data_IF_384861455634
#
_entry.id   IF_384861455634
#
_cell.length_a   1.000
_cell.length_b   1.000
_cell.length_c   1.000
_cell.angle_alpha   90.00
_cell.angle_beta   90.00
_cell.angle_gamma   90.00
#
_symmetry.space_group_name_H-M   'P 1'
#
loop_
_entity.id
_entity.type
_entity.pdbx_description
1 polymer ?
#
# COMPACT_ATOMS: atom_id res chain seq x y z
N UNK A 1 5.14 31.75 18.99
CA UNK A 1 5.58 30.50 18.76
C UNK A 1 4.39 29.52 17.98
N UNK A 2 4.43 29.55 16.63
CA UNK A 2 2.96 28.65 16.25
C UNK A 2 4.04 27.00 16.04
N UNK A 3 2.53 26.28 17.09
CA UNK A 3 2.63 25.12 17.32
C UNK A 3 2.55 24.34 15.75
N UNK A 4 2.86 23.64 15.37
CA UNK A 4 3.15 23.28 13.86
C UNK A 4 2.24 21.99 13.90
N UNK A 5 0.93 21.75 13.71
CA UNK A 5 -0.41 20.53 14.08
C UNK A 5 -0.20 19.93 13.55
N UNK A 6 1.19 19.75 11.95
CA UNK A 6 1.42 18.44 10.96
C UNK A 6 2.22 17.80 10.64
N UNK A 7 2.56 17.45 11.74
CA UNK A 7 4.01 16.45 11.20
C UNK A 7 3.51 15.12 11.59
N UNK A 8 2.34 15.00 11.46
CA UNK A 8 1.87 13.50 11.45
C UNK A 8 0.97 13.21 10.31
N UNK A 9 1.44 11.92 9.12
CA UNK A 9 1.41 11.42 8.49
C UNK A 9 0.47 10.59 8.40
N UNK A 10 -0.97 10.19 7.67
CA UNK A 10 -1.58 9.06 7.47
C UNK A 10 -1.63 8.30 6.27
N UNK A 11 -1.50 7.10 6.50
CA UNK A 11 -1.81 5.62 5.46
C UNK A 11 -3.15 5.39 5.75
N UNK A 12 -4.22 5.14 4.99
CA UNK A 12 -5.40 4.03 5.07
C UNK A 12 -5.80 3.79 4.07
N UNK A 13 -6.88 2.46 4.44
CA UNK A 13 -7.23 1.60 3.38
C UNK A 13 -8.64 1.27 3.66
N UNK A 14 -9.54 0.68 3.31
CA UNK A 14 -10.94 -0.17 3.64
C UNK A 14 -9.96 -1.59 3.39
N UNK A 15 -10.85 -2.96 3.87
CA UNK A 15 -10.16 -3.94 3.74
C UNK A 15 -10.56 -4.98 2.72
N UNK A 16 -12.09 -4.31 1.48
CA UNK A 16 -12.08 -5.18 0.54
C UNK A 16 -11.49 -5.23 -0.76
N UNK A 17 -11.76 -6.87 -0.98
CA UNK A 17 -11.28 -7.43 -2.53
C UNK A 17 -12.46 -7.26 -3.41
N UNK A 18 -12.47 -6.51 -4.43
CA UNK A 18 -13.51 -7.01 -5.41
C UNK A 18 -12.80 -8.44 -6.73
N UNK A 19 -13.77 -9.22 -6.62
CA UNK A 19 -13.26 -10.11 -7.84
C UNK A 19 -13.75 -9.13 -9.19
N UNK A 20 -13.41 -10.17 -10.43
CA UNK A 20 -13.50 -9.97 -11.47
C UNK A 20 -15.02 -9.37 -12.19
N UNK A 21 -15.73 -10.10 -11.11
CA UNK A 21 -17.92 -10.04 -11.56
C UNK A 21 -18.08 -8.71 -11.05
N UNK A 22 -17.22 -8.13 -9.63
CA UNK A 22 -17.56 -6.73 -9.09
C UNK A 22 -18.19 -7.23 -7.73
N UNK A 23 -18.02 -8.57 -7.34
CA UNK A 23 -18.47 -9.14 -6.07
C UNK A 23 -17.26 -8.83 -5.45
N UNK A 24 -17.40 -8.14 -3.83
CA UNK A 24 -17.02 -7.69 -3.17
C UNK A 24 -16.42 -8.90 -2.25
N UNK A 25 -15.08 -9.01 -1.72
CA UNK A 25 -14.76 -9.97 -0.32
C UNK A 25 -14.39 -9.30 0.31
N UNK A 26 -14.58 -9.66 2.02
CA UNK A 26 -13.76 -8.84 3.09
C UNK A 26 -13.39 -9.72 3.73
N UNK A 27 -13.15 -11.22 3.37
CA UNK A 27 -12.95 -12.05 3.74
C UNK A 27 -11.19 -12.61 3.86
N UNK A 28 -10.38 -11.61 2.79
CA UNK A 28 -9.55 -12.31 2.27
C UNK A 28 -8.44 -11.87 3.06
N UNK A 29 -8.15 -12.72 4.03
CA UNK A 29 -6.38 -12.22 4.77
C UNK A 29 -5.55 -11.65 4.08
N UNK A 30 -5.76 -10.69 3.72
CA UNK A 30 -4.76 -9.55 3.22
C UNK A 30 -4.82 -8.23 3.55
N UNK A 31 -3.83 -7.29 4.48
CA UNK A 31 -4.00 -6.11 4.21
C UNK A 31 -3.47 -5.41 3.52
N UNK A 32 -4.31 -4.45 2.99
CA UNK A 32 -3.65 -3.45 2.12
C UNK A 32 -2.62 -2.25 2.86
N UNK A 33 -2.89 -1.80 4.01
CA UNK A 33 -1.96 -1.21 4.77
C UNK A 33 -1.27 -1.96 5.87
N UNK A 34 0.35 -1.79 5.63
CA UNK A 34 1.34 -2.74 5.92
C UNK A 34 2.39 -1.82 6.61
N UNK A 35 3.16 -1.89 7.95
CA UNK A 35 4.11 -1.77 8.11
C UNK A 35 5.37 -2.83 8.58
N UNK A 36 6.40 -2.11 8.07
CA UNK A 36 7.57 -2.96 8.01
C UNK A 36 8.80 -2.28 8.90
N UNK A 37 9.01 -2.37 9.95
CA UNK A 37 10.24 -1.22 10.59
C UNK A 37 8.96 0.19 10.66
N UNK A 38 10.38 0.77 10.14
CA UNK A 38 9.90 2.51 9.61
C UNK A 38 9.41 2.55 8.42
N UNK A 39 8.73 1.67 7.56
CA UNK A 39 8.47 1.88 6.13
C UNK A 39 6.94 1.34 6.66
N UNK A 40 6.25 2.54 5.99
CA UNK A 40 4.80 2.16 5.77
C UNK A 40 4.45 1.59 4.72
N UNK A 41 3.29 1.36 3.74
CA UNK A 41 3.14 0.64 2.34
C UNK A 41 1.70 0.84 2.56
N UNK A 42 1.24 1.33 1.58
CA UNK A 42 -0.74 0.94 1.71
C UNK A 42 -0.30 1.21 -0.22
N UNK A 43 -1.21 -0.23 -0.61
CA UNK A 43 -1.69 -0.74 -1.66
C UNK A 43 -3.02 -0.55 -2.50
N UNK A 44 -3.14 -0.43 -3.77
CA UNK A 44 -4.41 -0.78 -4.71
C UNK A 44 -4.29 -1.50 -5.66
N UNK A 45 -5.09 -1.59 -6.42
CA UNK A 45 -5.39 -2.62 -7.56
C UNK A 45 -5.00 -3.83 -7.31
N UNK A 46 -4.48 -4.72 -8.53
CA UNK A 46 -4.03 -6.22 -8.72
C UNK A 46 -3.78 -6.60 -7.26
N UNK A 47 -4.62 -8.05 -6.32
CA UNK A 47 -4.12 -8.73 -5.29
C UNK A 47 -2.58 -9.45 -5.57
N UNK A 48 -2.82 -9.96 -6.87
CA UNK A 48 -1.42 -11.11 -6.79
C UNK A 48 -0.54 -10.11 -6.36
N UNK A 49 -0.39 -8.89 -7.25
CA UNK A 49 0.54 -8.02 -7.62
C UNK A 49 1.17 -7.31 -6.32
N UNK A 50 0.17 -7.20 -4.65
CA UNK A 50 0.23 -6.97 -3.48
C UNK A 50 0.90 -7.85 -3.42
N UNK A 51 0.66 -9.20 -2.95
CA UNK A 51 1.31 -10.41 -2.50
C UNK A 51 2.64 -10.51 -3.29
N UNK A 52 2.98 -10.54 -4.55
CA UNK A 52 4.11 -10.49 -4.90
C UNK A 52 5.25 -9.29 -4.27
N UNK A 53 4.46 -7.86 -4.41
CA UNK A 53 5.45 -6.89 -3.77
C UNK A 53 5.97 -7.48 -2.19
N UNK A 54 5.07 -7.55 -1.64
CA UNK A 54 4.91 -8.38 0.07
C UNK A 54 6.26 -9.08 0.26
N UNK A 55 6.14 -10.03 -0.74
CA UNK A 55 7.17 -11.31 -0.46
C UNK A 55 8.14 -10.86 -1.26
N UNK A 56 8.96 -10.33 -1.76
CA UNK A 56 9.92 -9.28 -2.25
C UNK A 56 10.45 -8.75 -1.22
N UNK A 57 9.65 -7.62 -0.26
CA UNK A 57 10.02 -6.77 0.89
C UNK A 57 10.41 -7.64 1.91
N UNK A 58 9.45 -9.11 2.30
CA UNK A 58 9.77 -10.12 3.37
C UNK A 58 11.15 -10.58 2.86
N UNK A 59 11.27 -10.94 2.26
CA UNK A 59 12.52 -11.66 1.64
C UNK A 59 13.57 -11.00 1.46
N UNK A 60 13.79 -9.54 1.19
CA UNK A 60 14.83 -8.86 1.25
C UNK A 60 15.65 -8.39 2.56
N UNK A 61 14.10 -7.91 3.76
CA UNK A 61 14.34 -7.90 5.02
C UNK A 61 14.59 -8.68 5.64
N UNK A 62 13.85 -10.02 5.55
CA UNK A 62 14.86 -10.85 6.05
C UNK A 62 15.95 -11.71 5.87
N UNK A 63 16.35 -11.15 4.68
CA UNK A 63 18.03 -11.66 4.11
C UNK A 63 17.65 -13.05 3.63
N UNK A 64 16.78 -13.57 3.44
CA UNK A 64 16.57 -14.35 2.48
C UNK A 64 17.40 -14.20 0.57
N UNK A 65 17.09 -12.93 0.29
CA UNK A 65 17.79 -12.60 -0.77
C UNK A 65 18.66 -10.83 -0.30
N UNK A 66 20.04 -10.75 -1.26
CA UNK A 66 20.56 -9.91 -1.29
C UNK A 66 20.12 -8.54 -2.44
N UNK A 67 19.60 -8.97 -3.89
CA UNK A 67 18.72 -8.17 -4.30
C UNK A 67 17.69 -7.56 -4.14
N UNK A 68 17.84 -6.32 -3.99
CA UNK A 68 16.32 -5.27 -4.04
C UNK A 68 15.81 -4.97 -5.66
N UNK A 69 15.07 -5.62 -6.21
CA UNK A 69 14.82 -5.76 -7.52
C UNK A 69 13.24 -5.54 -7.51
N UNK A 70 12.18 -5.14 -8.77
CA UNK A 70 10.45 -5.30 -8.13
C UNK A 70 10.60 -6.47 -8.81
N UNK A 71 9.41 -7.33 -8.32
CA UNK A 71 8.97 -8.86 -9.10
C UNK A 71 8.94 -8.56 -10.15
N UNK A 72 9.36 -9.74 -11.06
CA UNK A 72 9.27 -9.56 -12.42
C UNK A 72 7.60 -10.16 -12.74
N UNK A 73 6.84 -10.46 -11.94
CA UNK A 73 5.28 -10.94 -12.38
C UNK A 73 4.84 -9.61 -11.90
N UNK A 74 5.09 -8.13 -11.59
CA UNK A 74 4.70 -7.17 -11.92
C UNK A 74 5.52 -6.07 -12.86
N UNK A 75 6.40 -6.64 -13.16
CA UNK A 75 7.29 -5.49 -14.16
C UNK A 75 7.11 -6.06 -15.42
N UNK A 76 6.05 -7.46 -15.95
CA UNK A 76 6.01 -7.91 -17.30
C UNK A 76 4.54 -8.26 -16.97
N UNK A 77 3.60 -7.98 -15.99
CA UNK A 77 1.88 -8.02 -16.11
C UNK A 77 1.83 -6.43 -16.92
N UNK A 78 1.06 -6.84 -17.99
CA UNK A 78 0.14 -5.86 -18.48
C UNK A 78 -0.99 -5.15 -18.66
N UNK A 79 -1.76 -6.00 -18.11
CA UNK A 79 -3.21 -6.79 -18.27
C UNK A 79 -4.21 -5.81 -16.88
N UNK A 80 -3.15 -5.34 -15.87
CA UNK A 80 -3.84 -4.96 -14.39
C UNK A 80 -2.85 -3.70 -13.57
N UNK A 81 -3.85 -3.27 -13.07
CA UNK A 81 -2.66 -2.31 -12.93
C UNK A 81 -2.46 -2.25 -11.47
N UNK A 82 -1.32 -2.01 -10.55
CA UNK A 82 -0.87 -1.79 -9.28
C UNK A 82 -0.44 -0.81 -9.01
N UNK A 83 -0.94 0.10 -7.70
CA UNK A 83 0.07 1.08 -7.40
C UNK A 83 0.21 0.64 -5.99
N UNK A 84 1.67 1.26 -5.58
CA UNK A 84 2.14 1.51 -3.82
C UNK A 84 2.03 3.11 -3.90
N UNK A 85 1.74 3.02 -2.58
CA UNK A 85 2.21 4.43 -1.78
C UNK A 85 3.20 3.92 -0.56
N UNK A 86 4.24 4.07 -0.35
CA UNK A 86 5.20 4.06 0.72
C UNK A 86 5.83 5.04 1.12
N UNK A 87 5.90 5.09 2.60
CA UNK A 87 6.62 6.01 3.49
C UNK A 87 7.73 5.35 3.75
N UNK A 88 8.77 6.13 3.46
CA UNK A 88 10.40 5.23 3.79
C UNK A 88 11.21 6.60 3.70
N UNK A 89 12.38 6.78 4.85
CA UNK A 89 13.10 7.82 4.85
C UNK A 89 12.40 9.07 4.93
N UNK A 90 11.30 9.47 5.30
CA UNK A 90 11.07 10.53 5.28
C UNK A 90 9.83 11.39 4.60
N UNK A 91 10.26 10.30 3.03
CA UNK A 91 9.73 10.35 1.65
C UNK A 91 8.39 9.64 1.35
N UNK A 92 7.24 10.24 0.58
CA UNK A 92 6.11 9.29 0.24
C UNK A 92 6.57 9.12 -1.31
N UNK A 93 6.82 7.69 -1.41
CA UNK A 93 6.86 7.20 -2.93
C UNK A 93 5.75 6.64 -3.12
N UNK A 94 4.92 7.29 -4.48
CA UNK A 94 4.08 5.95 -5.39
C UNK A 94 4.84 5.70 -6.49
N UNK A 95 4.65 4.38 -6.36
CA UNK A 95 5.41 3.46 -7.30
C UNK A 95 3.69 2.73 -7.82
N UNK A 96 3.81 3.07 -9.50
CA UNK A 96 2.83 2.39 -10.56
C UNK A 96 3.08 1.76 -11.57
N UNK A 97 2.49 0.87 -12.04
CA UNK A 97 2.41 -0.39 -12.87
C UNK A 97 1.12 -0.72 -13.19
N UNK A 98 1.02 0.56 -14.78
CA UNK A 98 -0.19 0.67 -14.92
C UNK A 98 -0.53 -0.12 -16.31
N UNK A 99 -2.03 -0.84 -16.78
CA UNK A 99 -2.61 -1.23 -17.69
C UNK A 99 -2.02 -0.32 -18.90
N UNK A 100 -1.03 -1.31 -20.30
CA UNK A 100 -0.83 -0.36 -21.32
C UNK A 100 0.81 -0.11 -21.06
N UNK A 101 1.46 0.14 -19.92
CA UNK A 101 2.36 0.41 -19.41
C UNK A 101 3.67 -0.31 -19.44
N UNK A 102 4.65 -0.32 -20.35
CA UNK A 102 5.85 -1.32 -20.54
C UNK A 102 6.70 -0.92 -19.31
N UNK A 103 6.78 -0.21 -18.45
CA UNK A 103 7.60 0.12 -17.03
C UNK A 103 7.06 1.05 -16.21
N UNK A 104 7.30 0.29 -14.70
CA UNK A 104 7.12 0.68 -13.66
C UNK A 104 6.91 1.95 -13.39
N UNK A 105 6.48 2.89 -12.43
CA UNK A 105 7.00 4.39 -12.40
C UNK A 105 6.78 4.49 -11.56
N UNK A 106 7.88 5.07 -10.53
CA UNK A 106 8.09 6.06 -9.30
C UNK A 106 8.45 7.72 -9.57
N UNK A 107 7.24 8.07 -8.61
CA UNK A 107 6.80 9.63 -8.20
C UNK A 107 7.13 10.02 -6.92
N UNK A 108 7.97 10.99 -6.58
CA UNK A 108 7.77 11.61 -5.13
C UNK A 108 6.52 12.16 -5.06
N UNK A 109 5.64 12.07 -3.68
CA UNK A 109 4.32 12.31 -3.26
C UNK A 109 5.10 13.30 -2.48
N UNK A 110 4.85 14.85 -2.89
CA UNK A 110 5.39 16.26 -1.98
C UNK A 110 4.05 17.02 -1.82
N UNK A 111 3.16 16.38 -1.40
CA UNK A 111 2.06 17.03 -1.15
C UNK A 111 0.89 16.05 -1.17
N UNK A 112 0.40 16.16 0.38
CA UNK A 112 -0.65 15.50 0.58
C UNK A 112 -2.05 16.73 0.53
N UNK A 113 -3.35 15.99 0.53
CA UNK A 113 -3.40 14.55 0.15
C UNK A 113 -2.83 13.82 -1.25
N UNK A 114 -2.71 12.75 -1.34
CA UNK A 114 -3.08 12.06 -2.25
C UNK A 114 -4.03 10.65 -2.24
N UNK A 115 -4.84 9.79 -2.93
CA UNK A 115 -6.04 8.93 -3.01
C UNK A 115 -5.54 8.13 -4.24
N UNK A 116 -5.26 6.98 -4.06
CA UNK A 116 -5.28 5.89 -5.00
C UNK A 116 -6.32 4.85 -4.59
N UNK A 117 -7.18 4.21 -5.55
CA UNK A 117 -8.41 3.46 -5.89
C UNK A 117 -9.26 3.71 -6.32
N UNK A 118 -10.22 2.99 -6.82
CA UNK A 118 -11.80 3.26 -7.27
C UNK A 118 -12.42 4.08 -6.39
N UNK A 119 -12.13 4.38 -5.24
CA UNK A 119 -12.81 5.41 -4.35
C UNK A 119 -12.50 6.83 -4.47
N UNK A 120 -11.24 6.75 -5.39
CA UNK A 120 -10.70 8.56 -5.47
C UNK A 120 -11.32 9.68 -5.70
N UNK A 121 -12.84 9.22 -6.71
CA UNK A 121 -13.39 9.78 -7.46
C UNK A 121 -14.37 10.76 -6.33
N UNK A 122 -14.79 9.94 -5.24
CA UNK A 122 -15.88 10.07 -4.50
C UNK A 122 -14.75 11.02 -3.17
N UNK A 123 -13.73 11.26 -3.11
CA UNK A 123 -12.94 11.74 -2.13
C UNK A 123 -12.45 12.99 -1.97
N UNK A 124 -12.34 13.39 -3.73
CA UNK A 124 -11.65 14.59 -3.82
C UNK A 124 -12.15 15.78 -3.11
N UNK A 125 -13.31 15.98 -3.47
CA UNK A 125 -14.10 17.23 -2.57
C UNK A 125 -13.51 17.32 -1.11
N UNK A 126 -14.05 16.24 -0.22
CA UNK A 126 -14.35 16.20 1.06
C UNK A 126 -12.86 16.00 1.31
N UNK A 127 -11.59 15.37 0.99
CA UNK A 127 -10.42 15.27 1.21
C UNK A 127 -9.50 17.14 1.36
N UNK A 128 -10.16 17.86 0.29
CA UNK A 128 -9.58 19.39 -0.33
C UNK A 128 -10.37 20.04 1.60
N UNK A 129 -11.42 19.63 1.93
CA UNK A 129 -12.03 20.40 2.93
C UNK A 129 -12.03 20.01 4.19
N UNK A 130 -11.40 18.70 4.38
CA UNK A 130 -10.93 17.86 5.69
C UNK A 130 -10.21 17.08 5.29
N UNK A 131 -8.32 17.79 4.85
CA UNK A 131 -7.56 16.68 4.78
C UNK A 131 -7.45 15.15 5.87
N UNK A 132 -8.46 14.36 5.78
CA UNK A 132 -8.25 13.28 6.72
C UNK A 132 -8.34 12.22 6.27
N UNK A 133 -7.31 10.90 6.18
CA UNK A 133 -6.87 9.38 5.36
C UNK A 133 -8.63 8.62 5.92
N UNK A 134 -8.87 8.59 6.93
CA UNK A 134 -9.91 7.76 7.58
C UNK A 134 -11.16 7.77 7.02
N UNK A 135 -11.18 9.56 6.98
CA UNK A 135 -12.18 9.98 6.58
C UNK A 135 -12.69 9.85 5.08
N UNK A 136 -11.72 10.01 4.09
CA UNK A 136 -11.61 9.70 2.84
C UNK A 136 -11.95 8.24 2.39
N UNK A 137 -11.36 7.67 3.04
CA UNK A 137 -11.62 5.97 3.37
C UNK A 137 -13.11 5.68 3.21
N UNK A 138 -13.63 6.31 4.68
CA UNK A 138 -14.89 6.49 4.94
C UNK A 138 -15.74 6.98 3.92
N UNK A 139 -15.59 7.75 3.28
CA UNK A 139 -16.24 8.44 2.32
C UNK A 139 -16.77 7.48 0.91
N UNK A 140 -15.27 6.92 0.90
CA UNK A 140 -15.31 6.06 -0.49
C UNK A 140 -16.09 4.73 -0.04
N UNK A 141 -16.10 4.05 0.97
CA UNK A 141 -16.94 3.22 1.43
C UNK A 141 -18.61 3.36 1.28
N UNK A 142 -19.40 4.45 1.62
CA UNK A 142 -20.45 5.03 1.20
C UNK A 142 -20.70 4.56 0.00
N UNK A 143 -20.11 5.49 -1.09
CA UNK A 143 -20.43 5.72 -2.43
C UNK A 143 -19.69 4.85 -3.63
N UNK A 144 -18.38 3.88 -3.53
CA UNK A 144 -17.98 3.47 -4.40
C UNK A 144 -18.18 2.07 -4.41
N UNK A 145 -18.99 1.30 -5.04
CA UNK A 145 -19.73 0.00 -4.70
C UNK A 145 -18.18 -1.30 -4.50
N UNK A 146 -17.05 -0.76 -4.77
CA UNK A 146 -15.99 -1.65 -4.65
C UNK A 146 -15.06 -1.23 -3.68
N UNK A 147 -15.68 -0.58 -2.58
CA UNK A 147 -15.01 -0.27 -1.50
C UNK A 147 -15.86 -0.63 -0.33
N UNK A 148 -15.54 -1.65 0.99
CA UNK A 148 -16.26 -1.70 1.82
C UNK A 148 -15.52 -2.30 2.89
N UNK A 149 -16.29 -2.81 4.28
CA UNK A 149 -15.68 -2.91 5.56
C UNK A 149 -14.90 -1.96 6.37
N UNK A 150 -13.86 -2.12 6.94
CA UNK A 150 -13.77 -1.35 8.47
C UNK A 150 -12.44 -0.91 7.42
N UNK A 151 -12.16 0.26 8.43
CA UNK A 151 -11.09 1.06 7.81
C UNK A 151 -9.50 0.48 8.67
N UNK A 152 -8.89 0.34 7.96
CA UNK A 152 -6.84 -0.17 8.26
C UNK A 152 -6.14 1.19 8.14
N UNK A 153 -5.50 1.53 9.07
CA UNK A 153 -4.59 2.63 8.91
C UNK A 153 -3.29 2.74 10.21
N UNK A 154 -2.64 3.72 9.58
CA UNK A 154 -0.95 3.93 10.01
C UNK A 154 -0.89 5.50 9.99
N UNK A 155 -0.18 5.99 11.44
CA UNK A 155 -0.02 6.88 11.75
C UNK A 155 1.46 7.05 12.00
N UNK A 156 1.90 8.37 11.15
CA UNK A 156 3.30 8.66 11.18
C UNK A 156 3.67 9.68 11.50
N UNK A 157 4.51 9.74 12.81
CA UNK A 157 4.89 11.35 13.10
C UNK A 157 6.46 11.19 13.89
N UNK A 158 6.95 11.81 12.88
CA UNK A 158 8.47 11.57 12.98
C UNK A 158 9.65 11.37 13.99
N UNK A 159 10.01 10.20 13.14
CA UNK A 159 10.99 8.69 14.04
C UNK A 159 9.79 7.93 14.64
N UNK A 160 8.45 7.71 15.01
CA UNK A 160 7.94 7.30 14.95
C UNK A 160 6.39 6.67 14.37
N UNK A 161 6.20 5.43 14.40
CA UNK A 161 5.04 4.74 13.72
C UNK A 161 4.16 4.21 14.58
N UNK A 162 2.85 5.01 14.96
CA UNK A 162 1.87 4.29 15.41
C UNK A 162 0.67 3.67 14.80
N UNK A 163 0.63 2.08 14.82
CA UNK A 163 -0.82 1.56 14.85
C UNK A 163 -2.02 1.99 15.11
N UNK A 164 -3.37 2.25 14.79
CA UNK A 164 -4.16 2.60 15.31
C UNK A 164 -5.28 1.28 15.40
N UNK A 165 -5.01 0.32 15.05
CA UNK A 165 -6.17 -0.72 14.88
C UNK A 165 -6.61 -1.40 15.71
N UNK A 166 -7.33 -1.64 16.17
CA UNK A 166 -8.22 -2.43 17.80
C UNK A 166 -7.88 -3.59 17.98
N UNK A 167 -7.00 -4.03 16.90
CA UNK A 167 -5.89 -5.08 17.28
C UNK A 167 -4.42 -4.71 16.96
N UNK A 168 -3.47 -4.49 17.97
CA UNK A 168 -2.54 -3.89 17.26
C UNK A 168 -1.45 -4.79 16.33
N UNK A 169 -1.06 -3.69 15.09
CA UNK A 169 0.14 -4.50 14.56
C UNK A 169 1.10 -4.82 15.39
N UNK A 170 1.80 -5.12 15.19
CA UNK A 170 3.23 -5.82 16.37
C UNK A 170 4.08 -4.97 16.27
N UNK A 171 4.23 -4.81 17.53
CA UNK A 171 5.34 -3.46 18.06
C UNK A 171 6.75 -3.75 17.71
N UNK A 172 7.01 -5.74 17.44
CA UNK A 172 8.30 -5.41 16.91
C UNK A 172 8.37 -5.84 15.24
N UNK A 173 9.86 -5.61 15.06
CA UNK A 173 9.87 -5.81 13.51
C UNK A 173 9.71 -7.19 13.24
N UNK A 174 10.38 -7.93 14.17
CA UNK A 174 10.02 -9.78 13.74
C UNK A 174 8.69 -10.13 13.68
N UNK A 175 7.92 -9.79 14.70
CA UNK A 175 6.57 -10.16 14.45
C UNK A 175 5.53 -9.16 13.36
N UNK A 176 6.45 -8.02 12.55
CA UNK A 176 5.83 -7.66 11.56
C UNK A 176 5.65 -7.98 10.18
N UNK A 177 7.20 -9.23 10.21
CA UNK A 177 7.62 -9.55 9.34
C UNK A 177 7.00 -11.51 9.34
N UNK A 178 6.55 -11.94 10.30
CA UNK A 178 5.89 -12.87 10.65
C UNK A 178 4.22 -12.65 9.88
N UNK A 179 3.63 -11.88 10.72
CA UNK A 179 2.30 -11.81 10.36
C UNK A 179 2.56 -11.13 9.13
N UNK A 180 3.40 -10.64 7.89
CA UNK A 180 3.10 -10.52 6.61
C UNK A 180 3.49 -11.82 6.37
N UNK A 181 4.66 -12.66 6.25
CA UNK A 181 4.38 -13.85 5.82
C UNK A 181 3.49 -15.17 6.09
N UNK A 182 2.71 -14.65 7.26
CA UNK A 182 1.39 -15.27 7.74
C UNK A 182 0.14 -14.85 6.94
N UNK A 183 0.27 -13.82 6.28
CA UNK A 183 -0.59 -13.27 5.66
C UNK A 183 -0.56 -13.39 3.91
N UNK A 184 0.46 -13.48 3.99
CA UNK A 184 0.88 -14.21 2.34
C UNK A 184 0.35 -15.52 1.94
N UNK A 185 1.41 -16.53 3.20
CA UNK A 185 1.00 -17.58 3.18
C UNK A 185 -0.72 -17.90 2.99
N UNK A 186 -1.56 -17.23 4.10
CA UNK A 186 -3.08 -17.24 4.46
C UNK A 186 -3.67 -16.61 3.11
N UNK A 187 -3.27 -16.13 2.35
CA UNK A 187 -4.01 -15.27 0.99
C UNK A 187 -3.70 -15.99 -0.18
N UNK A 188 -2.86 -16.89 0.02
CA UNK A 188 -2.20 -17.82 -1.24
C UNK A 188 -3.29 -19.40 -1.17
N UNK A 189 -3.31 -19.36 -0.09
CA UNK A 189 -4.43 -20.81 0.49
C UNK A 189 -5.65 -20.36 0.07
N UNK A 190 -6.31 -19.09 0.24
CA UNK A 190 -7.39 -18.77 -0.16
C UNK A 190 -7.44 -18.69 -1.40
N UNK A 191 -6.41 -18.29 -2.11
CA UNK A 191 -6.53 -17.83 -4.08
C UNK A 191 -6.62 -19.55 -4.44
N UNK A 192 -5.98 -20.60 -3.81
CA UNK A 192 -6.16 -22.02 -4.13
C UNK A 192 -7.63 -22.84 -3.53
N UNK A 193 -8.23 -22.08 -3.02
CA UNK A 193 -9.79 -22.61 -1.85
C UNK A 193 -10.48 -22.65 -3.43
N UNK A 194 -11.82 -23.50 -2.79
CA UNK A 194 -12.96 -23.79 -4.41
C UNK A 194 -13.72 -22.31 -4.31
N UNK A 195 -13.68 -21.82 -3.48
CA UNK A 195 -14.22 -20.26 -3.22
C UNK A 195 -13.78 -18.83 -4.17
N UNK A 196 -12.44 -19.36 -4.66
CA UNK A 196 -11.16 -18.56 -5.31
C UNK A 196 -11.03 -18.99 -6.20
N UNK A 197 -10.86 -19.59 -6.61
CA UNK A 197 -10.32 -20.53 -7.96
C UNK A 197 -11.32 -20.25 -9.19
N UNK A 198 -10.10 -19.80 -10.23
CA UNK A 198 -10.46 -19.39 -11.40
C UNK A 198 -10.91 -17.49 -11.32
N UNK A 199 -11.25 -17.13 -9.87
CA UNK A 199 -11.46 -15.88 -9.42
C UNK A 199 -9.87 -14.89 -9.53
N UNK A 200 -10.06 -13.71 -9.65
CA UNK A 200 -9.12 -12.51 -10.36
C UNK A 200 -9.59 -10.97 -9.20
N UNK A 201 -9.22 -10.68 -8.59
CA UNK A 201 -9.12 -9.71 -7.26
C UNK A 201 -8.31 -8.85 -8.15
N UNK A 202 -9.05 -7.67 -8.27
CA UNK A 202 -8.70 -6.45 -8.75
C UNK A 202 -9.63 -5.20 -8.52
N UNK A 203 -9.16 -3.71 -8.04
CA UNK A 203 -10.15 -2.83 -8.33
C UNK A 203 -9.44 -1.21 -9.38
N UNK A 204 -10.40 -0.49 -9.62
CA UNK A 204 -9.52 0.52 -10.45
C UNK A 204 -8.40 1.44 -9.74
N UNK A 205 -7.55 1.66 -10.12
CA UNK A 205 -6.41 2.39 -9.71
C UNK A 205 -6.36 3.81 -10.33
N UNK A 206 -7.59 4.43 -10.58
CA UNK A 206 -7.85 5.94 -9.87
C UNK A 206 -6.97 6.83 -9.34
N UNK A 207 -5.83 7.58 -9.56
CA UNK A 207 -5.47 8.49 -8.71
C UNK A 207 -5.74 9.95 -8.63
N UNK A 208 -6.32 10.29 -7.47
CA UNK A 208 -5.99 11.69 -6.86
C UNK A 208 -5.20 12.53 -6.27
N UNK A 209 -4.40 13.23 -6.80
CA UNK A 209 -3.36 14.22 -6.19
C UNK A 209 -3.99 15.67 -6.18
N UNK A 210 -4.06 16.38 -5.01
CA UNK A 210 -4.26 17.58 -4.55
C UNK A 210 -3.34 18.29 -5.77
N UNK A 211 -2.42 18.09 -6.19
CA UNK A 211 -1.67 19.17 -6.85
C UNK A 211 -0.43 17.70 -7.63
N UNK A 212 -0.01 17.84 -8.85
CA UNK A 212 0.87 17.07 -9.78
C UNK A 212 1.76 16.60 -8.81
N UNK A 213 2.17 15.54 -8.41
CA UNK A 213 3.62 14.48 -8.04
C UNK A 213 4.79 14.95 -8.33
N UNK A 214 6.09 14.94 -7.83
CA UNK A 214 6.98 15.56 -8.45
C UNK A 214 7.74 14.27 -8.92
N UNK A 215 7.82 14.41 -10.45
CA UNK A 215 8.05 12.53 -11.22
C UNK A 215 9.79 12.94 -10.59
N UNK A 216 10.25 11.54 -10.33
CA UNK A 216 11.80 11.45 -10.02
C UNK A 216 12.07 10.58 -10.59
N UNK A 217 13.22 10.32 -11.28
CA UNK A 217 13.93 9.44 -11.62
C UNK A 217 13.86 7.84 -11.22
N UNK A 218 13.45 7.42 -11.86
CA UNK A 218 13.28 5.64 -11.16
C UNK A 218 14.42 4.66 -10.90
N UNK A 219 15.83 5.15 -11.54
CA UNK A 219 17.26 4.98 -10.57
C UNK A 219 16.87 5.55 -9.29
N UNK A 220 16.79 6.66 -8.94
CA UNK A 220 16.71 7.49 -8.32
C UNK A 220 15.53 6.87 -7.09
N UNK A 221 14.51 7.23 -6.97
CA UNK A 221 13.65 6.23 -6.30
C UNK A 221 13.62 4.69 -5.60
N UNK A 222 14.23 4.43 -6.80
CA UNK A 222 14.90 2.73 -6.53
C UNK A 222 15.95 2.57 -5.34
N UNK A 223 16.75 3.92 -5.13
CA UNK A 223 17.78 3.80 -4.72
C UNK A 223 17.09 4.37 -3.25
N UNK A 224 16.37 5.14 -3.43
CA UNK A 224 15.63 5.50 -2.31
C UNK A 224 14.73 4.52 -1.27
N UNK A 225 14.59 3.40 -1.83
CA UNK A 225 13.59 2.24 -1.44
C UNK A 225 14.48 1.38 -1.07
N UNK A 226 15.32 1.18 -1.34
CA UNK A 226 16.59 0.35 -1.84
C UNK A 226 17.22 0.41 -0.43
N UNK A 227 17.72 2.07 0.48
CA UNK A 227 18.29 2.16 1.10
C UNK A 227 17.81 2.44 2.18
N UNK A 228 15.84 2.41 2.26
CA UNK A 228 15.15 2.57 3.38
C UNK A 228 14.68 1.11 3.75
N UNK A 229 14.96 0.17 3.06
CA UNK A 229 14.26 -1.22 3.39
C UNK A 229 15.99 -2.17 3.82
N UNK A 230 17.23 -1.48 3.49
CA UNK A 230 18.22 -1.96 3.76
C UNK A 230 18.70 -1.57 5.24
N UNK A 231 18.12 -0.43 5.44
CA UNK A 231 17.81 0.31 7.30
C UNK A 231 17.03 -0.97 8.11
N UNK A 232 15.93 -0.72 7.22
CA UNK A 232 15.29 -1.84 8.10
C UNK A 232 15.38 -3.67 8.52
N UNK A 233 16.32 -4.38 7.35
CA UNK A 233 17.08 -5.10 7.48
C UNK A 233 17.72 -5.02 8.47
N UNK A 234 18.78 -4.12 8.14
CA UNK A 234 20.19 -4.08 9.13
C UNK A 234 19.64 -3.85 10.31
N UNK A 235 18.13 -3.23 11.16
CA UNK A 235 17.64 -3.24 12.33
C UNK A 235 16.88 -4.66 12.64
N UNK A 236 17.19 -5.47 11.75
CA UNK A 236 16.35 -6.76 11.53
C UNK A 236 17.43 -7.69 12.75
N UNK A 237 18.89 -7.43 12.46
CA UNK A 237 19.93 -8.38 12.45
C UNK A 237 20.41 -8.03 14.02
#
# INVERSE_FOLDING_TARGET
MTTTAYDTHFIASDIAFTDQDGVVNLSIPFRKVKRIGSIVIGMAGCLNCMIDFCEMAFQFVSGQTDKFDFPIQIQERTNRDFIAMIYVNGSCLKLSKIIGSSEVSIENITQIPTVIGSGSQFTSNIIEECPNAVVAVLEAIKHDKYTDGEVKYCSIRNDTIHNLELHPMSQTLKMQLTGMQQEIQETRAFLGSDVANGKNFSASTETYHKTDPATINNQIGMSLLREGFEKVRNDFK
#
